data_IF_467084933352
#
_entry.id   IF_467084933352
#
_cell.length_a   1.000
_cell.length_b   1.000
_cell.length_c   1.000
_cell.angle_alpha   90.00
_cell.angle_beta   90.00
_cell.angle_gamma   90.00
#
_symmetry.space_group_name_H-M   'P 1'
#
loop_
_entity.id
_entity.type
_entity.pdbx_description
1 polymer ?
#
# COMPACT_ATOMS: atom_id res chain seq x y z
N UNK A 1 -19.24 -10.96 -4.06
CA UNK A 1 -17.57 -11.14 -3.95
C UNK A 1 -17.26 -9.91 -4.85
N UNK A 2 -16.41 -9.42 -3.99
CA UNK A 2 -16.03 -8.02 -4.91
C UNK A 2 -14.73 -9.11 -4.90
N UNK A 3 -14.03 -8.82 -5.56
CA UNK A 3 -12.73 -9.13 -6.22
C UNK A 3 -11.81 -8.18 -6.05
N UNK A 4 -10.97 -7.97 -4.41
CA UNK A 4 -10.43 -6.62 -4.14
C UNK A 4 -9.01 -5.83 -4.93
N UNK A 5 -8.46 -7.17 -6.24
CA UNK A 5 -7.77 -6.21 -6.82
C UNK A 5 -8.29 -5.26 -7.91
N UNK A 6 -9.71 -5.49 -8.36
CA UNK A 6 -10.50 -4.50 -8.88
C UNK A 6 -11.08 -3.12 -8.63
N UNK A 7 -10.46 -2.50 -8.63
CA UNK A 7 -10.67 -0.91 -8.47
C UNK A 7 -11.22 -0.17 -9.35
N UNK A 8 -12.35 0.60 -8.83
CA UNK A 8 -12.52 2.14 -9.64
C UNK A 8 -11.11 3.34 -8.81
N UNK A 9 -10.46 3.85 -9.61
CA UNK A 9 -9.72 5.21 -9.14
C UNK A 9 -10.07 6.22 -10.00
N UNK A 10 -10.16 7.88 -9.13
CA UNK A 10 -10.67 8.98 -9.63
C UNK A 10 -9.59 9.94 -8.90
N UNK A 11 -8.60 10.60 -10.02
CA UNK A 11 -8.08 11.15 -8.93
C UNK A 11 -8.27 13.22 -9.34
N UNK A 12 -8.49 13.67 -8.21
CA UNK A 12 -8.57 15.18 -8.75
C UNK A 12 -7.47 15.62 -8.23
N UNK A 13 -6.60 16.36 -8.96
CA UNK A 13 -5.48 17.86 -8.47
C UNK A 13 -6.16 18.95 -7.99
N UNK A 14 -5.05 18.84 -6.68
CA UNK A 14 -5.63 20.07 -5.74
C UNK A 14 -4.52 20.81 -5.73
N UNK A 15 -4.96 22.60 -5.50
CA UNK A 15 -4.11 23.15 -5.70
C UNK A 15 -3.58 22.94 -3.90
N UNK A 16 -2.64 23.40 -3.68
CA UNK A 16 -1.61 23.81 -2.39
C UNK A 16 -2.75 24.32 -1.22
N UNK A 17 -2.71 25.41 -1.60
CA UNK A 17 -4.33 26.24 -0.54
C UNK A 17 -5.45 25.02 -0.73
N UNK A 18 -5.95 24.80 -1.90
CA UNK A 18 -7.00 23.58 -1.59
C UNK A 18 -6.80 22.02 -0.22
N UNK A 19 -5.86 21.93 -0.37
CA UNK A 19 -5.15 20.60 0.09
C UNK A 19 -4.82 21.44 1.40
N UNK A 20 -4.33 22.64 2.03
CA UNK A 20 -3.91 22.89 3.14
C UNK A 20 -5.47 23.19 4.12
N UNK A 21 -6.24 23.64 3.50
CA UNK A 21 -7.67 24.07 3.78
C UNK A 21 -8.32 22.62 4.37
N UNK A 22 -8.37 22.02 3.30
CA UNK A 22 -9.02 20.61 3.44
C UNK A 22 -8.63 19.30 4.47
N UNK A 23 -6.59 19.78 4.85
CA UNK A 23 -6.46 19.06 5.35
C UNK A 23 -6.67 19.26 7.41
N UNK A 24 -7.06 20.25 7.31
CA UNK A 24 -7.48 21.00 8.66
C UNK A 24 -8.73 20.03 9.11
N UNK A 25 -9.52 19.76 8.61
CA UNK A 25 -10.65 18.23 8.74
C UNK A 25 -9.67 17.27 9.70
N UNK A 26 -10.72 16.42 10.30
CA UNK A 26 -10.24 15.93 11.53
C UNK A 26 -10.91 14.34 10.55
N UNK A 27 -9.43 13.36 10.70
CA UNK A 27 -9.93 12.53 9.83
C UNK A 27 -8.86 11.34 9.96
N UNK A 28 -8.69 10.06 9.33
CA UNK A 28 -7.72 9.14 9.22
C UNK A 28 -6.26 9.57 8.58
N UNK A 29 -5.35 9.49 9.17
CA UNK A 29 -4.22 10.07 8.53
C UNK A 29 -3.03 8.90 8.27
N UNK A 30 -2.42 8.81 7.09
CA UNK A 30 -1.49 8.06 7.02
C UNK A 30 -0.18 8.09 6.24
N UNK A 31 1.24 8.19 6.46
CA UNK A 31 2.45 8.65 5.61
C UNK A 31 3.23 7.48 5.01
N UNK A 32 3.37 7.83 3.89
CA UNK A 32 4.39 7.08 3.10
C UNK A 32 5.53 7.76 2.82
N UNK A 33 6.73 7.24 2.08
CA UNK A 33 7.27 7.28 1.53
C UNK A 33 7.29 6.59 0.16
N UNK A 34 6.88 7.01 -1.15
CA UNK A 34 6.19 5.80 -2.69
C UNK A 34 7.55 5.85 -3.36
N UNK A 35 8.37 4.68 -3.70
CA UNK A 35 9.35 4.98 -4.93
C UNK A 35 8.58 4.04 -5.80
N UNK A 36 8.82 4.43 -7.24
CA UNK A 36 8.19 3.92 -8.73
C UNK A 36 9.06 2.88 -8.66
N UNK A 37 9.26 1.44 -9.27
CA UNK A 37 9.65 1.05 -9.83
C UNK A 37 9.34 -0.10 -11.41
N UNK A 38 9.40 0.00 -12.43
CA UNK A 38 9.13 -0.63 -13.54
C UNK A 38 9.39 -1.65 -13.18
N UNK A 39 8.54 -3.00 -13.42
CA UNK A 39 8.86 -4.33 -13.23
C UNK A 39 8.07 -5.07 -14.42
N UNK A 40 8.73 -6.23 -15.30
CA UNK A 40 7.94 -6.64 -16.35
C UNK A 40 7.41 -5.27 -16.95
N UNK A 41 6.00 -5.79 -17.16
CA UNK A 41 5.01 -4.61 -18.23
C UNK A 41 4.03 -4.26 -17.14
N UNK A 42 4.34 -4.08 -15.98
CA UNK A 42 3.84 -3.63 -14.87
C UNK A 42 4.78 -2.28 -14.11
N UNK A 43 3.86 -1.75 -13.65
CA UNK A 43 4.82 -0.55 -12.38
C UNK A 43 4.33 -0.69 -10.92
N UNK A 44 5.54 -0.92 -10.04
CA UNK A 44 5.94 -1.33 -8.70
C UNK A 44 5.85 -0.15 -8.06
N UNK A 45 4.71 -0.05 -7.18
CA UNK A 45 4.32 1.11 -6.12
C UNK A 45 5.04 0.50 -4.64
N UNK A 46 6.35 1.26 -4.40
CA UNK A 46 7.06 0.74 -3.19
C UNK A 46 6.44 1.59 -1.66
N UNK A 47 5.71 1.25 -1.32
CA UNK A 47 5.39 2.44 -0.40
C UNK A 47 6.12 2.17 0.89
N UNK A 48 6.69 2.82 2.00
CA UNK A 48 7.72 2.79 2.66
C UNK A 48 6.47 3.78 3.84
N UNK A 49 6.19 3.08 4.58
CA UNK A 49 5.07 3.76 5.95
C UNK A 49 6.01 4.35 6.72
N UNK A 50 5.38 5.58 7.09
CA UNK A 50 6.04 6.62 8.53
C UNK A 50 5.18 6.49 9.86
N UNK A 51 6.13 6.80 10.69
CA UNK A 51 4.82 7.45 12.07
C UNK A 51 5.09 5.86 12.64
N UNK A 52 3.43 5.59 13.07
CA UNK A 52 3.32 4.23 14.16
C UNK A 52 3.10 3.24 13.10
N UNK A 53 3.78 3.44 12.04
CA UNK A 53 3.42 2.57 11.21
C UNK A 53 5.01 2.27 10.75
N UNK A 54 6.12 3.06 10.97
CA UNK A 54 7.49 2.47 10.71
C UNK A 54 7.74 1.15 10.90
N UNK A 55 8.71 0.51 9.94
CA UNK A 55 8.85 -0.54 9.81
C UNK A 55 7.90 -1.47 9.07
N UNK A 56 6.66 -1.16 8.25
CA UNK A 56 6.00 -1.50 7.46
C UNK A 56 6.10 -1.02 5.98
N UNK A 57 6.41 -2.10 4.85
CA UNK A 57 6.69 -1.65 3.38
C UNK A 57 5.83 -2.76 3.15
N UNK A 58 4.63 -2.03 1.78
CA UNK A 58 3.69 -2.76 0.91
C UNK A 58 4.41 -2.33 -0.87
N UNK A 59 4.27 -3.33 -1.55
CA UNK A 59 4.72 -3.30 -2.82
C UNK A 59 3.05 -3.31 -3.53
N UNK A 60 2.27 -2.43 -4.04
CA UNK A 60 1.29 -2.63 -5.00
C UNK A 60 2.01 -2.72 -6.21
N UNK A 61 1.05 -3.71 -7.21
CA UNK A 61 1.34 -3.76 -8.74
C UNK A 61 0.25 -3.28 -9.24
N UNK A 62 0.41 -2.65 -10.01
CA UNK A 62 -0.96 -2.00 -11.11
C UNK A 62 -0.22 -2.53 -12.43
N UNK A 63 -1.80 -3.09 -13.16
CA UNK A 63 -1.71 -3.94 -14.40
C UNK A 63 -2.98 -2.83 -14.98
N UNK A 64 -2.60 -2.62 -16.51
CA UNK A 64 -3.57 -1.98 -17.23
C UNK A 64 -4.40 -3.38 -17.77
N UNK A 65 -4.98 -4.49 -17.37
CA UNK A 65 -5.59 -5.47 -17.78
C UNK A 65 -5.35 -6.35 -17.01
N UNK A 66 -6.38 -7.32 -16.87
CA UNK A 66 -6.56 -8.79 -16.43
C UNK A 66 -5.78 -9.51 -17.07
N UNK A 67 -5.49 -9.45 -18.08
CA UNK A 67 -4.33 -10.25 -18.93
C UNK A 67 -2.76 -10.68 -18.51
N UNK A 68 -2.40 -8.67 -18.27
CA UNK A 68 -1.55 -8.99 -17.61
C UNK A 68 -1.14 -9.14 -16.03
N UNK A 69 -2.15 -9.01 -15.05
CA UNK A 69 -1.86 -9.68 -13.96
C UNK A 69 -2.31 -11.09 -13.88
N UNK A 70 -3.00 -11.76 -14.53
CA UNK A 70 -2.81 -12.92 -14.30
C UNK A 70 -1.65 -13.72 -14.99
N UNK A 71 -1.02 -12.91 -15.74
CA UNK A 71 0.48 -13.36 -16.64
C UNK A 71 1.78 -12.94 -15.15
N UNK A 72 0.99 -12.27 -14.24
CA UNK A 72 2.51 -11.33 -13.11
C UNK A 72 3.00 -12.75 -12.52
N UNK A 73 4.14 -12.84 -12.78
CA UNK A 73 4.91 -13.32 -11.45
C UNK A 73 5.27 -12.75 -10.69
N UNK A 74 4.97 -12.99 -9.42
CA UNK A 74 5.66 -12.43 -8.29
C UNK A 74 7.70 -12.01 -8.08
N UNK A 75 8.06 -11.36 -7.98
CA UNK A 75 9.69 -11.25 -7.97
C UNK A 75 10.09 -11.54 -6.23
N UNK A 76 11.27 -12.17 -6.71
CA UNK A 76 12.19 -12.53 -5.41
C UNK A 76 12.42 -11.76 -4.33
N UNK A 77 12.10 -10.27 -4.84
CA UNK A 77 12.30 -9.70 -3.17
C UNK A 77 11.29 -9.11 -2.44
N UNK A 78 9.64 -9.81 -3.28
CA UNK A 78 9.01 -9.56 -2.31
C UNK A 78 8.72 -11.25 -1.73
N UNK A 79 8.28 -10.39 0.05
CA UNK A 79 7.87 -11.56 1.01
C UNK A 79 6.70 -12.57 0.20
N UNK A 80 5.65 -12.10 0.17
CA UNK A 80 4.37 -12.83 0.40
C UNK A 80 3.31 -12.05 -0.05
N UNK A 81 2.44 -12.38 -1.18
CA UNK A 81 1.56 -12.42 -1.79
C UNK A 81 0.32 -11.68 -0.68
N UNK A 82 -0.15 -10.70 -0.77
CA UNK A 82 -1.27 -10.27 0.63
C UNK A 82 -2.40 -8.90 -0.14
N UNK A 83 -2.48 -9.28 -1.42
CA UNK A 83 -3.93 -8.99 -1.91
C UNK A 83 -5.34 -9.24 -0.98
N UNK A 84 -5.50 -10.17 -0.64
CA UNK A 84 -7.19 -10.86 -0.33
C UNK A 84 -6.48 -10.39 1.65
N UNK A 85 -5.19 -10.12 1.66
CA UNK A 85 -5.52 -9.71 3.35
C UNK A 85 -5.76 -7.80 3.94
N UNK A 86 -7.33 -8.21 4.26
CA UNK A 86 -8.27 -7.14 3.93
C UNK A 86 -7.61 -6.30 5.58
N UNK A 87 -6.64 -6.45 6.28
CA UNK A 87 -6.18 -5.54 7.19
C UNK A 87 -5.02 -4.39 6.73
N UNK A 88 -4.42 -5.16 5.71
CA UNK A 88 -3.51 -4.23 4.64
C UNK A 88 -4.16 -3.61 3.83
N UNK A 89 -5.48 -3.43 3.51
CA UNK A 89 -6.34 -2.17 2.42
C UNK A 89 -6.02 -1.18 3.20
N UNK A 90 -5.79 -0.28 2.31
CA UNK A 90 -5.67 1.08 2.81
C UNK A 90 -6.00 1.99 3.48
N UNK A 91 -7.43 1.59 3.57
CA UNK A 91 -8.50 2.21 4.30
C UNK A 91 -8.91 1.74 5.82
N UNK A 92 -8.64 0.35 5.67
CA UNK A 92 -8.39 -0.44 6.70
C UNK A 92 -7.32 -0.27 7.86
N UNK A 93 -5.92 -0.49 7.34
CA UNK A 93 -4.70 0.03 7.95
C UNK A 93 -4.69 1.57 8.07
N UNK A 94 -5.55 2.54 7.58
CA UNK A 94 -5.08 4.17 7.72
C UNK A 94 -6.11 4.13 9.71
N UNK A 95 -4.99 4.90 10.00
CA UNK A 95 -5.80 5.23 12.12
C UNK A 95 -5.41 3.80 12.54
N UNK A 96 -4.57 2.52 12.03
CA UNK A 96 -3.79 1.58 13.04
C UNK A 96 -2.42 2.07 12.83
N UNK A 97 -1.85 1.32 13.99
CA UNK A 97 -0.13 1.76 14.25
C UNK A 97 -0.08 0.06 13.60
N UNK A 98 1.57 -0.01 13.72
CA UNK A 98 1.88 -1.25 13.65
C UNK A 98 1.86 -2.15 14.39
N UNK A 99 1.89 -1.88 15.67
CA UNK A 99 1.49 -2.62 17.10
C UNK A 99 0.07 -3.52 16.83
N UNK A 100 -0.58 -2.52 16.33
CA UNK A 100 -2.07 -3.28 16.00
C UNK A 100 -2.42 -4.66 14.86
N UNK A 101 -1.28 -3.93 13.97
CA UNK A 101 -1.12 -5.41 13.14
C UNK A 101 -0.49 -6.47 12.95
N UNK A 102 0.55 -6.28 14.03
CA UNK A 102 1.92 -7.13 14.47
C UNK A 102 1.48 -8.34 14.29
N UNK A 103 0.52 -8.71 15.02
CA UNK A 103 0.00 -10.23 15.06
C UNK A 103 -0.03 -10.98 14.00
N UNK A 104 -0.92 -10.24 12.70
CA UNK A 104 -1.22 -10.56 11.16
C UNK A 104 -0.14 -10.63 10.21
N UNK A 105 0.61 -9.70 10.79
CA UNK A 105 1.95 -9.88 9.80
C UNK A 105 3.12 -10.98 10.50
N UNK A 106 2.62 -11.09 11.77
CA UNK A 106 3.95 -12.82 12.38
C UNK A 106 2.96 -14.05 11.83
N UNK A 107 1.97 -13.83 10.73
CA UNK A 107 1.46 -14.99 9.83
C UNK A 107 2.72 -15.04 9.15
N UNK A 108 3.46 -14.13 8.46
CA UNK A 108 4.06 -14.11 6.91
C UNK A 108 5.46 -14.13 7.39
N UNK A 109 5.94 -14.09 8.85
CA UNK A 109 7.13 -14.26 9.44
C UNK A 109 7.95 -12.65 9.00
N UNK A 110 6.86 -11.62 8.60
CA UNK A 110 7.25 -10.42 8.21
C UNK A 110 7.97 -9.88 9.46
N UNK A 111 9.04 -9.12 9.03
CA UNK A 111 9.93 -8.52 10.03
C UNK A 111 10.09 -6.95 9.27
N UNK A 112 10.02 -6.12 10.63
CA UNK A 112 10.19 -4.64 10.47
C UNK A 112 11.64 -4.18 10.18
N UNK A 113 11.50 -3.61 8.42
CA UNK A 113 12.25 -2.76 7.37
C UNK A 113 12.36 -1.53 7.71
N UNK A 114 13.83 -1.54 8.34
CA UNK A 114 14.01 0.42 8.27
C UNK A 114 15.06 0.53 7.45
N UNK A 115 15.06 2.12 6.53
CA UNK A 115 15.72 2.37 5.90
C UNK A 115 16.78 3.12 6.59
N UNK A 116 17.93 2.84 7.17
CA UNK A 116 18.99 3.52 7.52
C UNK A 116 20.17 4.79 6.87
#
# INVERSE_FOLDING_TARGET
GNDPSKQKEETITLTKEEFEELSEVEGKRTRKIRYYYDYGNGKAEIGIFKDEKEGLVLIDFEFESEEEENKFEMPDFCLVEVTDEEFLAGGMLCGKSYQDIEKDLKRFNYKKLFLD
#
